data_IF_255895970749
#
_entry.id   IF_255895970749
#
_cell.length_a   1.000
_cell.length_b   1.000
_cell.length_c   1.000
_cell.angle_alpha   90.00
_cell.angle_beta   90.00
_cell.angle_gamma   90.00
#
_symmetry.space_group_name_H-M   'P 1'
#
loop_
_entity.id
_entity.type
_entity.pdbx_description
1 polymer ?
#
# COMPACT_ATOMS: atom_id res chain seq x y z
N UNK A 1 16.72 -22.86 -5.01
CA UNK A 1 15.51 -22.85 -6.83
C UNK A 1 15.14 -22.62 -7.85
N UNK A 2 14.34 -23.36 -8.70
CA UNK A 2 14.71 -22.91 -9.71
C UNK A 2 13.84 -21.70 -9.96
N UNK A 3 13.36 -20.83 -10.98
CA UNK A 3 12.53 -20.34 -10.65
C UNK A 3 11.22 -20.82 -11.16
N UNK A 4 10.07 -20.69 -10.44
CA UNK A 4 9.02 -21.26 -10.93
C UNK A 4 7.87 -20.87 -11.97
N UNK A 5 8.42 -20.05 -12.43
CA UNK A 5 7.84 -19.24 -13.58
C UNK A 5 6.80 -17.84 -13.17
N UNK A 6 6.32 -18.10 -11.83
CA UNK A 6 5.73 -16.72 -11.50
C UNK A 6 6.06 -15.44 -11.05
N UNK A 7 5.04 -14.37 -11.94
CA UNK A 7 5.26 -13.18 -11.82
C UNK A 7 5.84 -12.50 -10.37
N UNK A 8 6.43 -12.10 -10.25
CA UNK A 8 6.84 -11.13 -9.09
C UNK A 8 6.83 -9.99 -9.42
N UNK A 9 5.94 -9.04 -8.31
CA UNK A 9 6.20 -7.48 -8.50
C UNK A 9 6.94 -6.80 -7.21
N UNK A 10 7.27 -5.65 -7.53
CA UNK A 10 8.24 -5.05 -6.00
C UNK A 10 7.55 -4.32 -6.00
N UNK A 11 6.97 -3.73 -4.66
CA UNK A 11 6.19 -2.80 -4.30
C UNK A 11 6.93 -1.82 -3.85
N UNK A 12 7.23 -0.37 -4.78
CA UNK A 12 8.24 0.59 -4.41
C UNK A 12 7.60 1.41 -2.60
N UNK A 13 8.48 1.86 -2.01
CA UNK A 13 8.17 2.59 -0.68
C UNK A 13 8.87 3.25 -0.44
N UNK A 14 7.72 3.87 0.42
CA UNK A 14 8.45 5.64 1.33
C UNK A 14 7.70 5.74 2.69
N UNK A 15 8.20 5.51 3.72
CA UNK A 15 7.62 5.69 5.15
C UNK A 15 7.11 7.20 5.41
N UNK A 16 7.85 7.89 5.03
CA UNK A 16 7.71 9.39 5.11
C UNK A 16 7.55 9.41 6.82
N UNK A 17 6.28 10.15 7.31
CA UNK A 17 6.06 10.42 9.03
C UNK A 17 6.41 9.37 9.64
N UNK A 18 5.61 7.84 9.70
CA UNK A 18 5.91 6.86 9.71
C UNK A 18 7.53 6.30 9.76
N UNK A 19 8.27 6.92 10.27
CA UNK A 19 9.87 6.69 10.63
C UNK A 19 10.33 7.35 11.71
N UNK A 20 11.66 7.11 12.15
CA UNK A 20 12.58 7.91 13.26
C UNK A 20 13.98 8.57 12.55
N UNK A 21 14.22 9.86 13.13
CA UNK A 21 15.47 9.69 13.06
C UNK A 21 17.06 9.23 12.94
N UNK A 22 16.60 8.40 13.74
CA UNK A 22 17.63 6.88 14.38
C UNK A 22 17.61 6.15 12.54
N UNK A 23 16.93 6.30 11.91
CA UNK A 23 17.02 5.44 10.43
C UNK A 23 17.93 6.80 9.43
N UNK A 24 17.86 8.04 9.62
CA UNK A 24 18.44 9.09 9.20
C UNK A 24 19.70 10.06 9.72
N UNK A 25 20.39 9.51 10.26
CA UNK A 25 21.73 9.68 10.96
C UNK A 25 21.16 11.39 11.61
N UNK A 26 19.92 10.97 12.06
CA UNK A 26 19.53 12.07 13.36
C UNK A 26 18.66 13.38 12.39
N UNK A 27 18.55 13.14 10.97
CA UNK A 27 17.47 14.07 9.96
C UNK A 27 16.51 13.72 10.68
N UNK A 28 15.69 14.80 10.98
CA UNK A 28 14.26 14.29 11.05
C UNK A 28 13.59 13.44 9.68
N UNK A 29 12.50 12.52 10.36
CA UNK A 29 11.71 12.12 9.11
C UNK A 29 11.10 13.18 8.21
N UNK A 30 10.30 12.94 6.79
CA UNK A 30 9.98 13.55 5.95
C UNK A 30 8.37 13.31 5.77
N UNK A 31 7.46 14.37 5.35
CA UNK A 31 5.85 14.09 5.08
C UNK A 31 5.47 15.62 4.17
N UNK A 32 4.33 15.43 3.91
CA UNK A 32 3.67 16.60 3.37
C UNK A 32 3.63 17.72 4.49
N UNK A 33 3.21 17.56 5.55
CA UNK A 33 3.34 18.38 6.59
C UNK A 33 4.11 17.92 7.90
N UNK A 34 4.23 19.14 8.50
CA UNK A 34 4.58 19.03 10.24
C UNK A 34 3.76 18.25 11.49
N UNK A 35 2.89 17.27 10.73
CA UNK A 35 2.05 16.42 11.53
C UNK A 35 2.41 15.14 11.85
N UNK A 36 2.80 15.04 13.64
CA UNK A 36 3.36 13.96 14.06
C UNK A 36 2.37 12.66 13.85
N UNK A 37 2.81 11.97 13.90
CA UNK A 37 1.71 10.35 13.30
C UNK A 37 1.55 10.21 15.03
N UNK A 38 0.23 10.04 15.53
CA UNK A 38 -0.37 9.61 16.63
C UNK A 38 -0.15 8.05 17.26
N UNK A 39 0.75 7.68 17.64
CA UNK A 39 0.54 6.60 18.01
C UNK A 39 1.36 5.93 19.25
N UNK A 40 1.62 4.39 19.57
CA UNK A 40 2.31 3.67 20.67
C UNK A 40 3.57 4.76 20.11
N UNK A 41 4.65 3.99 19.69
CA UNK A 41 6.17 3.97 19.81
C UNK A 41 6.41 3.47 18.33
N UNK A 42 7.46 3.66 17.80
CA UNK A 42 7.90 2.88 16.22
C UNK A 42 9.54 2.27 16.77
N UNK A 43 9.72 1.10 15.82
CA UNK A 43 10.63 0.21 16.10
C UNK A 43 12.01 1.32 15.49
N UNK A 44 13.15 1.26 16.36
CA UNK A 44 14.29 1.73 15.37
C UNK A 44 15.34 0.80 15.81
N UNK A 45 16.44 1.05 15.23
CA UNK A 45 17.60 0.00 15.34
C UNK A 45 17.98 0.35 16.96
N UNK A 46 17.76 1.23 17.65
CA UNK A 46 17.73 1.25 19.57
C UNK A 46 16.84 1.06 20.40
N UNK A 47 15.77 0.15 19.65
CA UNK A 47 14.50 -0.22 20.45
C UNK A 47 13.40 1.03 20.55
N UNK A 48 12.36 0.44 20.75
CA UNK A 48 11.23 1.63 21.13
C UNK A 48 11.64 2.68 21.06
N UNK A 49 10.87 3.45 20.08
CA UNK A 49 10.40 5.09 20.86
C UNK A 49 9.26 5.69 20.49
N UNK A 50 9.38 7.23 20.71
CA UNK A 50 8.07 7.59 20.28
C UNK A 50 8.49 8.47 18.74
N UNK A 51 7.65 8.55 18.45
CA UNK A 51 7.40 9.59 16.99
C UNK A 51 7.69 10.66 16.87
N UNK A 52 8.28 11.39 15.77
CA UNK A 52 8.96 12.55 16.11
C UNK A 52 7.71 13.44 15.12
N UNK A 53 7.96 14.42 15.05
CA UNK A 53 7.35 15.79 14.64
C UNK A 53 7.86 15.70 12.98
N UNK A 54 7.47 15.47 11.90
CA UNK A 54 8.18 15.26 10.43
C UNK A 54 8.92 16.24 10.24
N UNK A 55 9.54 16.71 9.00
CA UNK A 55 9.69 17.76 8.79
C UNK A 55 8.68 17.58 7.76
N UNK A 56 8.46 19.36 7.04
CA UNK A 56 7.79 18.98 6.10
C UNK A 56 8.50 19.39 4.43
N UNK A 57 8.04 18.33 3.12
CA UNK A 57 9.48 18.65 2.25
C UNK A 57 8.77 20.10 1.23
N UNK A 58 10.02 20.23 0.83
CA UNK A 58 10.15 21.43 0.15
C UNK A 58 9.76 20.97 -1.21
N UNK A 59 9.56 21.89 -2.07
CA UNK A 59 9.21 21.79 -3.58
C UNK A 59 10.32 20.80 -4.19
N UNK A 60 11.31 21.20 -3.99
CA UNK A 60 12.48 20.19 -4.37
C UNK A 60 12.72 18.89 -3.70
N UNK A 61 12.25 18.89 -2.34
CA UNK A 61 12.44 17.24 -1.98
C UNK A 61 11.55 16.67 -2.26
N UNK A 62 10.03 17.43 -3.07
CA UNK A 62 9.19 16.40 -3.48
C UNK A 62 9.59 16.18 -5.01
N UNK A 63 10.27 17.11 -5.88
CA UNK A 63 10.51 16.33 -6.90
C UNK A 63 12.28 15.42 -6.91
N UNK A 64 12.52 15.68 -5.94
CA UNK A 64 13.95 14.44 -5.64
C UNK A 64 13.28 13.30 -5.34
N UNK A 65 12.40 13.13 -4.63
CA UNK A 65 11.46 11.84 -4.15
C UNK A 65 11.11 11.40 -5.09
N UNK A 66 10.48 11.90 -6.13
CA UNK A 66 10.09 11.76 -7.43
C UNK A 66 11.05 11.01 -8.29
N UNK A 67 12.22 11.58 -8.46
CA UNK A 67 13.82 10.82 -8.72
C UNK A 67 13.85 9.47 -8.56
N UNK A 68 13.54 9.41 -7.02
CA UNK A 68 14.47 8.06 -6.41
C UNK A 68 12.95 7.05 -6.43
N UNK A 69 11.99 7.57 -7.00
CA UNK A 69 11.00 6.50 -7.25
C UNK A 69 11.60 5.86 -8.94
N UNK A 70 11.82 6.99 -9.38
CA UNK A 70 12.38 6.90 -10.78
C UNK A 70 12.97 5.89 -10.97
N UNK A 71 14.60 6.33 -9.81
CA UNK A 71 15.68 5.17 -9.69
C UNK A 71 15.17 4.32 -9.16
N UNK A 72 14.35 3.59 -8.28
CA UNK A 72 13.01 2.39 -8.05
C UNK A 72 13.03 1.65 -9.18
N UNK A 73 12.22 2.22 -9.69
CA UNK A 73 11.88 1.79 -10.94
C UNK A 73 12.63 1.26 -11.74
N UNK A 74 13.61 1.59 -12.31
CA UNK A 74 14.90 1.47 -13.37
C UNK A 74 15.14 -0.20 -12.25
N UNK A 75 15.75 -0.01 -11.10
CA UNK A 75 16.54 -0.75 -10.37
C UNK A 75 15.30 -1.91 -10.06
N UNK A 76 14.15 -1.56 -10.12
CA UNK A 76 13.01 -3.19 -10.22
C UNK A 76 13.48 -3.17 -11.52
N UNK A 77 13.67 -2.93 -12.82
CA UNK A 77 13.73 -3.89 -13.89
C UNK A 77 15.11 -4.20 -13.65
N UNK A 78 16.00 -3.95 -13.58
CA UNK A 78 17.27 -4.13 -13.40
C UNK A 78 17.44 -5.68 -12.64
N UNK A 79 17.05 -5.47 -11.37
CA UNK A 79 16.58 -6.94 -10.71
C UNK A 79 15.83 -8.31 -11.53
N UNK A 80 14.93 -7.87 -12.75
CA UNK A 80 13.78 -8.76 -13.07
C UNK A 80 12.94 -9.03 -12.16
N UNK A 81 12.60 -8.26 -11.87
CA UNK A 81 10.88 -7.74 -11.35
C UNK A 81 9.94 -8.05 -12.68
N UNK A 82 8.72 -8.34 -12.56
CA UNK A 82 7.66 -8.49 -13.64
C UNK A 82 6.87 -7.32 -13.68
N UNK A 83 7.21 -6.38 -12.66
CA UNK A 83 6.72 -5.32 -12.74
C UNK A 83 6.65 -4.48 -11.44
N UNK A 84 6.09 -3.43 -10.99
CA UNK A 84 6.06 -2.83 -9.28
C UNK A 84 4.54 -2.48 -9.05
N UNK A 85 4.58 -2.40 -7.92
CA UNK A 85 3.31 -1.56 -7.35
C UNK A 85 3.85 -0.35 -6.49
N UNK A 86 3.40 0.48 -6.44
CA UNK A 86 2.98 1.91 -6.19
C UNK A 86 2.77 1.78 -4.93
N UNK A 87 3.01 2.00 -3.48
CA UNK A 87 2.98 1.94 -2.45
C UNK A 87 1.91 3.27 -2.02
N UNK A 88 0.54 3.69 -2.35
CA UNK A 88 0.20 4.59 -1.75
C UNK A 88 -1.16 4.82 -0.98
N UNK A 89 -0.56 3.59 0.36
CA UNK A 89 -1.61 3.13 1.54
C UNK A 89 -1.06 3.28 2.78
N UNK A 90 -1.92 2.75 3.61
CA UNK A 90 -1.32 2.72 5.33
C UNK A 90 -0.64 3.42 5.42
N UNK A 91 -1.41 4.95 5.38
CA UNK A 91 -0.55 5.97 5.80
C UNK A 91 1.21 6.36 5.80
N UNK A 92 1.20 5.92 3.87
CA UNK A 92 2.53 6.08 3.92
C UNK A 92 2.58 7.79 3.08
N UNK A 93 4.10 7.86 2.39
CA UNK A 93 4.65 9.09 2.15
C UNK A 93 3.46 9.94 1.34
N UNK A 94 3.29 8.63 0.04
CA UNK A 94 2.20 8.89 -0.97
C UNK A 94 0.78 9.46 -0.32
N UNK A 95 0.62 8.59 1.15
CA UNK A 95 -0.92 8.78 1.36
C UNK A 95 -1.43 9.90 2.14
N UNK A 96 0.19 10.02 2.51
CA UNK A 96 0.09 11.50 3.52
C UNK A 96 -0.17 12.68 2.75
N UNK A 97 0.00 12.94 1.56
CA UNK A 97 -0.08 13.42 0.74
C UNK A 97 -1.41 13.55 0.06
N UNK A 98 -2.22 12.20 0.06
CA UNK A 98 -3.45 12.29 -0.45
C UNK A 98 -4.37 12.66 0.58
N UNK A 99 -4.30 12.38 1.77
CA UNK A 99 -5.45 12.32 3.23
C UNK A 99 -4.99 13.99 3.81
N UNK A 100 -6.21 14.67 3.37
CA UNK A 100 -6.82 16.48 4.30
C UNK A 100 -6.01 16.08 5.52
N UNK A 101 -6.25 15.13 6.25
CA UNK A 101 -5.58 14.83 8.02
C UNK A 101 -4.03 15.36 8.18
N UNK A 102 -3.52 15.14 6.94
CA UNK A 102 -1.95 14.85 6.97
C UNK A 102 -1.11 15.96 6.13
N UNK A 103 -1.64 16.67 4.87
CA UNK A 103 -1.42 17.20 3.86
C UNK A 103 -2.14 18.55 4.12
N UNK A 104 -1.40 19.68 4.74
CA UNK A 104 -1.85 20.94 5.14
C UNK A 104 -1.49 22.07 4.63
N UNK A 105 -0.44 21.68 3.50
CA UNK A 105 0.23 22.62 2.82
C UNK A 105 -0.68 23.39 2.28
N UNK A 106 -0.33 24.71 1.88
CA UNK A 106 -0.88 25.89 1.03
C UNK A 106 -0.19 26.06 -0.24
N UNK A 107 1.06 24.97 -1.02
CA UNK A 107 1.31 25.14 -2.13
C UNK A 107 0.63 24.69 -3.29
N UNK A 108 0.87 23.98 -4.45
CA UNK A 108 0.23 23.71 -6.02
C UNK A 108 0.33 21.36 -4.68
N UNK A 109 1.13 21.45 -3.55
CA UNK A 109 1.05 20.49 -3.63
C UNK A 109 0.00 19.40 -2.67
N UNK A 110 -1.08 20.92 -1.95
CA UNK A 110 -1.90 20.97 -1.10
C UNK A 110 -3.23 21.52 -1.19
N UNK A 111 -4.21 21.57 -0.38
CA UNK A 111 -5.71 21.83 -0.04
C UNK A 111 -6.48 21.09 -0.94
N UNK A 112 -6.19 21.48 -2.54
CA UNK A 112 -7.69 21.16 -4.08
C UNK A 112 -7.24 19.44 -3.87
N UNK A 113 -8.24 18.95 -4.11
CA UNK A 113 -8.24 17.40 -4.25
C UNK A 113 -7.30 17.20 -5.15
N UNK A 114 -6.82 18.43 -6.49
CA UNK A 114 -6.20 18.43 -7.80
C UNK A 114 -4.60 17.94 -7.28
N UNK A 115 -4.19 19.75 -6.24
CA UNK A 115 -3.15 19.40 -5.63
C UNK A 115 -2.55 18.31 -4.99
N UNK A 116 -3.50 18.09 -4.23
CA UNK A 116 -3.10 16.25 -2.82
C UNK A 116 -2.96 15.44 -3.68
N UNK A 117 -2.93 15.06 -4.96
CA UNK A 117 -3.43 14.58 -5.89
C UNK A 117 -1.76 14.77 -6.66
N UNK A 118 -1.77 16.02 -6.79
CA UNK A 118 -0.26 15.98 -7.82
C UNK A 118 1.03 15.15 -7.46
N UNK A 119 1.25 15.01 -5.95
CA UNK A 119 2.48 13.79 -6.15
C UNK A 119 2.10 12.32 -6.51
N UNK A 120 1.64 12.09 -5.88
CA UNK A 120 0.90 11.07 -6.74
C UNK A 120 1.11 10.93 -8.10
N UNK A 121 0.34 11.90 -8.95
CA UNK A 121 0.39 11.94 -10.78
C UNK A 121 1.61 12.28 -11.04
N UNK A 122 2.60 12.79 -10.02
CA UNK A 122 4.53 12.91 -10.70
C UNK A 122 4.87 11.67 -10.45
N UNK A 123 4.87 11.15 -9.48
CA UNK A 123 5.37 9.66 -8.89
C UNK A 123 4.77 8.59 -10.45
N UNK A 124 3.69 8.54 -10.42
CA UNK A 124 3.10 7.48 -11.77
C UNK A 124 3.81 8.33 -12.89
N UNK A 125 3.24 9.02 -13.13
CA UNK A 125 4.39 9.57 -14.82
C UNK A 125 5.77 9.11 -14.81
N UNK A 126 6.48 9.29 -13.62
CA UNK A 126 8.11 8.98 -13.40
C UNK A 126 7.66 7.29 -13.32
N UNK A 127 7.27 6.63 -13.12
CA UNK A 127 7.83 5.22 -13.02
C UNK A 127 7.03 4.67 -14.56
N UNK A 128 6.37 5.22 -14.89
CA UNK A 128 5.61 4.65 -16.29
C UNK A 128 6.39 5.45 -17.60
N UNK A 129 7.58 6.14 -16.95
CA UNK A 129 8.84 6.58 -18.11
C UNK A 129 9.66 4.66 -18.45
N UNK A 130 9.57 4.09 -17.65
CA UNK A 130 10.78 3.31 -17.13
C UNK A 130 9.03 1.80 -17.56
N UNK A 131 8.56 1.44 -17.01
CA UNK A 131 7.75 0.27 -17.29
C UNK A 131 6.37 0.75 -17.99
N UNK A 132 6.08 -0.26 -19.09
CA UNK A 132 4.77 -0.46 -19.57
C UNK A 132 3.80 -0.68 -18.35
N UNK A 133 2.56 0.59 -18.50
CA UNK A 133 1.36 0.57 -17.79
C UNK A 133 0.87 -0.66 -17.30
N UNK A 134 0.92 -1.88 -17.97
CA UNK A 134 -0.05 -3.06 -17.64
C UNK A 134 1.81 -3.86 -16.52
N UNK A 135 2.42 -3.57 -16.81
CA UNK A 135 3.53 -3.63 -15.40
C UNK A 135 3.87 -2.82 -14.18
N UNK A 136 2.68 -1.71 -13.99
CA UNK A 136 2.76 -0.80 -12.67
C UNK A 136 0.72 -1.31 -12.24
N UNK A 137 1.28 -1.56 -11.13
CA UNK A 137 -0.28 -1.66 -9.55
C UNK A 137 0.33 -0.40 -8.74
N UNK A 138 -1.05 0.09 -8.95
CA UNK A 138 -0.88 1.28 -7.31
C UNK A 138 -1.79 0.18 -6.52
N UNK A 139 -1.10 1.00 -4.66
CA UNK A 139 -1.99 0.37 -3.87
C UNK A 139 -2.36 1.64 -2.87
N UNK A 140 -3.79 1.57 -2.40
CA UNK A 140 -4.46 2.38 -2.04
C UNK A 140 -5.49 1.95 -0.53
N UNK A 141 -5.62 2.36 0.29
CA UNK A 141 -5.95 2.24 1.30
C UNK A 141 -7.06 3.03 2.07
N UNK A 142 -8.29 3.26 1.43
CA UNK A 142 -9.03 4.27 1.98
C UNK A 142 -10.23 4.56 2.87
N UNK A 143 -10.49 2.87 3.87
CA UNK A 143 -10.65 2.95 4.89
C UNK A 143 -10.10 2.68 5.99
N UNK A 144 -8.41 2.85 5.39
CA UNK A 144 -7.19 2.83 6.03
C UNK A 144 -7.54 3.29 7.73
N UNK A 145 -7.29 2.84 9.04
CA UNK A 145 -6.24 4.17 9.95
C UNK A 145 -5.28 4.11 10.02
N UNK A 146 -4.62 2.83 9.98
CA UNK A 146 -3.08 2.34 10.08
C UNK A 146 -2.26 4.02 9.85
N UNK A 147 -0.86 3.95 10.87
CA UNK A 147 -0.57 5.22 10.74
C UNK A 147 -1.04 6.47 10.82
N UNK A 148 -2.31 6.53 11.99
CA UNK A 148 -2.86 7.74 12.26
C UNK A 148 -3.46 8.28 11.19
N UNK A 149 -4.21 7.78 9.62
CA UNK A 149 -4.73 8.24 9.05
C UNK A 149 -6.54 8.23 9.38
N UNK A 150 -6.76 8.82 8.20
CA UNK A 150 -8.23 9.16 7.63
C UNK A 150 -9.17 10.29 7.77
N UNK A 151 -9.74 10.98 6.79
CA UNK A 151 -10.20 11.83 6.69
C UNK A 151 -11.77 12.05 6.87
N UNK A 152 -12.37 13.21 7.30
CA UNK A 152 -13.86 13.58 6.48
C UNK A 152 -14.20 13.38 5.18
N UNK A 153 -13.15 13.71 4.26
CA UNK A 153 -12.95 13.62 2.99
C UNK A 153 -13.09 12.55 1.77
N UNK A 154 -12.42 11.84 2.81
CA UNK A 154 -12.07 10.53 2.18
C UNK A 154 -12.34 9.97 1.50
N UNK A 155 -13.70 10.08 0.80
CA UNK A 155 -14.91 9.50 -0.08
C UNK A 155 -14.57 10.18 -1.50
N UNK A 156 -14.25 11.73 -1.56
CA UNK A 156 -14.22 12.06 -2.16
C UNK A 156 -12.91 12.07 -2.48
N UNK A 157 -11.33 12.24 -1.91
CA UNK A 157 -10.10 11.79 -2.40
C UNK A 157 -10.21 10.65 -2.99
N UNK A 158 -10.66 9.68 -2.65
CA UNK A 158 -10.61 8.30 -3.44
C UNK A 158 -11.33 7.88 -4.64
N UNK A 159 -12.12 8.48 -4.66
CA UNK A 159 -12.96 8.35 -5.78
C UNK A 159 -12.25 9.62 -7.08
N UNK A 160 -11.79 10.91 -6.60
CA UNK A 160 -11.30 11.49 -7.58
C UNK A 160 -10.05 11.03 -7.91
N UNK A 161 -9.02 10.26 -6.95
CA UNK A 161 -8.34 9.56 -7.32
C UNK A 161 -7.86 8.38 -8.12
N UNK A 162 -8.93 7.61 -7.90
CA UNK A 162 -9.52 6.65 -8.79
C UNK A 162 -9.81 7.03 -10.02
N UNK A 163 -10.70 8.10 -10.06
CA UNK A 163 -11.12 8.65 -11.90
C UNK A 163 -9.74 8.79 -12.43
N UNK A 164 -8.70 9.52 -11.97
CA UNK A 164 -7.34 10.13 -12.42
C UNK A 164 -6.48 8.71 -12.74
N UNK A 165 -6.33 7.65 -11.76
CA UNK A 165 -5.74 6.50 -12.34
C UNK A 165 -6.38 5.66 -13.44
N UNK A 166 -8.05 5.71 -13.46
CA UNK A 166 -8.33 5.25 -14.43
C UNK A 166 -8.13 5.91 -16.43
N UNK A 167 -7.19 6.97 -16.22
CA UNK A 167 -6.42 7.22 -17.66
C UNK A 167 -4.90 6.67 -18.24
N UNK A 168 -4.63 5.87 -16.91
CA UNK A 168 -3.15 5.39 -17.20
C UNK A 168 -3.05 4.17 -17.65
N UNK A 169 -4.35 3.24 -18.42
CA UNK A 169 -4.21 1.71 -18.16
C UNK A 169 -3.22 0.89 -17.87
N UNK A 170 -3.11 1.36 -15.97
CA UNK A 170 -2.51 0.00 -15.19
C UNK A 170 -3.09 -1.08 -15.41
N UNK A 171 -1.66 -2.38 -15.04
CA UNK A 171 -2.05 -3.04 -14.63
C UNK A 171 -2.86 -3.34 -13.55
N UNK A 172 -2.96 -2.73 -12.90
CA UNK A 172 -3.95 -3.03 -11.76
C UNK A 172 -3.93 -2.05 -10.50
N UNK A 173 -4.95 -1.74 -10.05
CA UNK A 173 -5.32 -1.13 -8.76
C UNK A 173 -5.39 -2.02 -7.47
N UNK A 174 -4.77 -2.12 -6.62
CA UNK A 174 -4.91 -2.82 -5.00
C UNK A 174 -5.94 -2.37 -4.25
N UNK A 175 -6.81 -2.39 -4.00
CA UNK A 175 -7.71 -1.46 -2.81
C UNK A 175 -7.49 -2.43 -1.29
N UNK A 176 -7.51 -1.80 -0.46
CA UNK A 176 -7.61 -2.41 0.80
C UNK A 176 -9.08 -1.63 1.30
N UNK A 177 -10.26 -3.05 0.75
CA UNK A 177 -11.66 -3.31 0.90
C UNK A 177 -11.84 -3.67 2.43
N UNK A 178 -11.63 -4.84 2.67
CA UNK A 178 -11.89 -5.24 4.15
C UNK A 178 -11.28 -4.19 4.93
N UNK A 179 -11.87 -4.47 6.62
CA UNK A 179 -11.44 -3.47 7.38
C UNK A 179 -10.36 -4.44 8.50
N UNK A 180 -10.24 -5.63 8.59
CA UNK A 180 -9.71 -6.51 9.15
C UNK A 180 -7.99 -5.84 9.97
N UNK A 181 -7.50 -4.66 9.14
CA UNK A 181 -6.74 -3.84 9.44
C UNK A 181 -7.09 -2.42 10.11
N UNK A 182 -8.27 -2.53 10.77
CA UNK A 182 -8.68 -0.92 11.13
C UNK A 182 -9.34 -0.59 10.24
N UNK A 183 -9.98 0.39 10.76
CA UNK A 183 -11.40 1.63 9.90
C UNK A 183 -11.10 2.65 10.76
N UNK A 184 -10.88 3.95 10.13
CA UNK A 184 -10.91 4.87 10.28
C UNK A 184 -11.81 5.89 11.04
N UNK A 185 -13.06 5.42 10.97
CA UNK A 185 -14.32 5.53 11.27
C UNK A 185 -14.97 7.08 11.19
N UNK A 186 -14.76 7.82 9.96
CA UNK A 186 -15.07 9.05 9.29
C UNK A 186 -16.46 9.13 8.71
N UNK A 187 -16.90 7.69 8.63
CA UNK A 187 -18.25 7.95 7.82
C UNK A 187 -18.66 6.58 7.69
N UNK A 188 -19.49 5.82 6.73
CA UNK A 188 -19.38 4.62 6.13
C UNK A 188 -18.28 4.47 5.55
N UNK A 189 -17.70 2.80 5.32
CA UNK A 189 -16.59 2.23 4.81
C UNK A 189 -17.34 2.15 3.16
N UNK A 190 -15.86 2.63 2.18
CA UNK A 190 -16.00 2.09 1.31
C UNK A 190 -15.50 1.28 0.63
N UNK A 191 -16.77 0.36 -0.68
CA UNK A 191 -16.62 -1.02 -1.19
C UNK A 191 -15.91 -0.87 -2.04
N UNK A 192 -15.46 -1.87 -2.58
CA UNK A 192 -15.27 -1.94 -4.23
C UNK A 192 -16.02 -1.95 -5.60
N UNK A 193 -17.47 -1.55 -4.99
CA UNK A 193 -18.47 -1.44 -5.94
C UNK A 193 -18.12 0.33 -6.35
N UNK A 194 -17.66 1.13 -5.47
CA UNK A 194 -17.78 2.56 -5.54
C UNK A 194 -16.60 2.47 -6.39
N UNK A 195 -15.59 1.97 -6.44
CA UNK A 195 -14.55 2.03 -6.80
C UNK A 195 -14.43 1.28 -8.55
N UNK A 196 -14.82 0.12 -8.73
CA UNK A 196 -15.43 -0.20 -10.17
C UNK A 196 -16.33 0.67 -10.78
N UNK A 197 -17.03 1.36 -10.44
CA UNK A 197 -18.11 2.27 -11.06
C UNK A 197 -17.16 3.64 -11.27
N UNK A 198 -15.67 3.55 -11.18
CA UNK A 198 -15.01 4.76 -11.71
C UNK A 198 -14.05 4.24 -12.62
N UNK A 199 -13.79 3.21 -12.10
CA UNK A 199 -12.21 2.43 -12.80
C UNK A 199 -12.75 1.04 -13.75
N UNK A 200 -12.12 1.18 -14.96
CA UNK A 200 -12.37 0.11 -15.70
C UNK A 200 -11.61 -1.40 -16.05
N UNK A 201 -10.17 -0.72 -15.61
CA UNK A 201 -9.11 -2.10 -15.46
C UNK A 201 -9.25 -3.04 -14.45
N UNK A 202 -7.96 -3.55 -13.92
CA UNK A 202 -7.87 -4.33 -13.15
C UNK A 202 -8.04 -4.27 -11.36
N UNK A 203 -9.17 -4.60 -10.74
CA UNK A 203 -9.37 -4.55 -9.49
C UNK A 203 -8.98 -5.55 -8.79
N UNK A 204 -7.89 -5.13 -7.52
CA UNK A 204 -7.54 -6.48 -6.63
C UNK A 204 -8.32 -6.06 -5.15
N UNK A 205 -8.41 -6.67 -4.68
CA UNK A 205 -9.02 -6.81 -3.34
C UNK A 205 -8.24 -7.61 -2.40
N UNK A 206 -8.58 -6.93 -1.12
CA UNK A 206 -7.97 -7.04 0.08
C UNK A 206 -8.47 -6.81 1.48
N UNK A 207 -7.89 -7.19 2.53
CA UNK A 207 -7.78 -7.16 3.48
C UNK A 207 -9.02 -8.17 4.03
N UNK A 208 -8.42 -9.28 5.07
CA UNK A 208 -9.30 -9.96 5.68
C UNK A 208 -10.37 -10.85 5.15
N UNK A 209 -9.18 -11.20 3.70
CA UNK A 209 -10.67 -11.97 2.48
C UNK A 209 -10.54 -13.08 3.42
N UNK A 210 -11.75 -14.32 3.01
CA UNK A 210 -11.81 -15.39 3.26
C UNK A 210 -12.12 -15.91 1.81
N UNK A 211 -11.56 -17.25 1.39
CA UNK A 211 -12.26 -17.43 0.57
C UNK A 211 -13.72 -17.56 -0.47
N UNK A 212 -14.76 -17.37 0.71
CA UNK A 212 -16.05 -17.30 0.22
C UNK A 212 -16.02 -15.51 -0.13
N UNK A 213 -15.43 -14.77 0.68
CA UNK A 213 -15.27 -12.80 0.55
C UNK A 213 -14.64 -12.60 -0.77
N UNK A 214 -13.83 -13.77 -1.00
CA UNK A 214 -13.07 -13.16 -2.27
C UNK A 214 -13.97 -14.00 -3.52
N UNK A 215 -14.68 -14.82 -3.31
CA UNK A 215 -15.54 -15.76 -4.39
C UNK A 215 -16.70 -14.15 -4.36
N UNK A 216 -17.37 -14.32 -3.24
CA UNK A 216 -18.60 -13.07 -3.56
C UNK A 216 -17.96 -11.94 -4.51
N UNK A 217 -16.77 -11.17 -4.32
CA UNK A 217 -16.60 -9.73 -5.14
C UNK A 217 -16.23 -10.13 -6.16
N UNK A 218 -15.43 -11.50 -6.70
CA UNK A 218 -15.55 -11.57 -8.05
C UNK A 218 -16.85 -12.11 -8.99
N UNK A 219 -17.37 -13.06 -8.42
CA UNK A 219 -18.96 -13.18 -8.98
C UNK A 219 -19.80 -12.02 -9.07
N UNK A 220 -19.72 -11.29 -8.11
CA UNK A 220 -20.06 -9.57 -8.61
C UNK A 220 -19.44 -8.77 -9.17
N UNK A 221 -18.43 -8.81 -9.46
CA UNK A 221 -17.90 -8.36 -11.15
C UNK A 221 -17.12 -6.97 -10.23
N UNK A 222 -17.26 -6.74 -9.04
CA UNK A 222 -16.76 -5.82 -8.40
C UNK A 222 -15.02 -5.81 -7.86
N UNK A 223 -14.43 -7.32 -8.25
CA UNK A 223 -13.33 -7.38 -7.82
C UNK A 223 -12.87 -8.58 -9.31
N UNK A 224 -11.55 -8.14 -10.14
CA UNK A 224 -10.67 -9.25 -10.54
C UNK A 224 -9.57 -9.80 -10.21
N UNK A 225 -9.36 -9.86 -9.17
CA UNK A 225 -8.09 -10.40 -8.35
C UNK A 225 -8.63 -10.47 -7.09
N UNK A 226 -7.98 -11.47 -6.37
CA UNK A 226 -7.99 -11.30 -4.50
C UNK A 226 -6.54 -11.91 -3.71
N UNK A 227 -6.29 -10.69 -3.13
CA UNK A 227 -5.09 -10.87 -3.03
C UNK A 227 -5.03 -10.85 -0.65
N UNK A 228 -4.54 -12.28 -0.47
CA UNK A 228 -4.27 -12.81 1.17
C UNK A 228 -3.04 -12.30 1.24
N UNK A 229 -2.60 -11.49 2.82
CA UNK A 229 -1.86 -11.20 3.27
C UNK A 229 -1.61 -12.66 4.56
N UNK A 230 -2.30 -12.48 5.63
CA UNK A 230 -1.74 -13.33 6.67
C UNK A 230 -2.28 -14.84 6.38
N UNK A 231 -2.92 -15.19 6.07
CA UNK A 231 -3.15 -16.66 5.18
C UNK A 231 -1.81 -17.20 4.23
N UNK A 232 -1.52 -16.45 3.42
CA UNK A 232 -0.51 -16.10 2.45
C UNK A 232 1.15 -16.82 4.02
N UNK A 233 1.46 -16.15 5.19
CA UNK A 233 2.26 -16.34 5.74
C UNK A 233 2.95 -17.50 6.52
N UNK A 234 1.46 -18.56 6.61
CA UNK A 234 1.63 -19.66 7.32
C UNK A 234 1.40 -20.91 6.04
N UNK A 235 0.73 -20.64 5.22
CA UNK A 235 0.26 -21.41 3.81
C UNK A 235 1.04 -21.00 2.99
N UNK A 236 1.98 -21.74 2.57
CA UNK A 236 3.07 -21.48 1.67
C UNK A 236 2.57 -21.79 0.17
N UNK A 237 1.75 -23.59 0.69
CA UNK A 237 0.75 -23.52 -0.71
C UNK A 237 -1.16 -23.23 -0.73
N UNK A 238 -1.25 -21.97 0.18
CA UNK A 238 -2.38 -21.41 0.16
C UNK A 238 -3.32 -21.73 -1.30
N UNK A 239 -3.13 -21.41 -2.34
CA UNK A 239 -3.82 -21.68 -3.62
C UNK A 239 -4.26 -22.87 -3.49
N UNK A 240 -3.45 -24.15 -3.38
CA UNK A 240 -4.16 -25.30 -3.36
C UNK A 240 -4.91 -25.42 -1.75
N UNK A 241 -4.69 -25.42 -1.02
CA UNK A 241 -5.30 -25.67 -0.04
C UNK A 241 -6.91 -24.96 -0.24
N UNK A 242 -6.90 -23.15 -0.61
CA UNK A 242 -8.38 -22.60 -0.77
C UNK A 242 -9.08 -23.14 -2.24
N UNK A 243 -8.21 -23.84 -2.98
CA UNK A 243 -9.10 -24.99 -4.80
C UNK A 243 -9.69 -26.22 -3.76
N UNK A 244 -9.46 -26.95 -2.96
CA UNK A 244 -9.32 -28.28 -2.52
C UNK A 244 -10.04 -28.13 -1.02
N UNK A 245 -10.55 -26.74 -0.12
CA UNK A 245 -11.31 -26.91 1.11
C UNK A 245 -9.94 -27.48 1.75
N UNK A 246 -8.99 -27.58 1.76
CA UNK A 246 -7.97 -28.03 2.65
C UNK A 246 -8.15 -26.90 3.96
N UNK A 247 -7.72 -27.61 5.42
CA UNK A 247 -7.51 -26.83 6.47
C UNK A 247 -5.95 -25.40 6.45
N UNK A 248 -6.21 -24.74 6.75
CA UNK A 248 -5.01 -23.60 6.53
C UNK A 248 -4.59 -23.46 8.30
N UNK A 249 -3.36 -23.12 8.05
CA UNK A 249 -2.90 -23.29 9.60
C UNK A 249 -2.84 -21.74 10.24
N UNK A 250 -3.62 -21.67 11.21
CA UNK A 250 -3.71 -19.93 11.48
C UNK A 250 -2.24 -18.93 11.26
N UNK A 251 -2.77 -18.06 11.24
CA UNK A 251 -1.94 -17.27 11.07
C UNK A 251 -1.87 -15.67 12.00
N UNK A 252 -2.38 -16.32 13.39
CA UNK A 252 -2.64 -15.22 14.77
C UNK A 252 -1.57 -14.44 15.26
N UNK A 253 -0.27 -15.63 15.88
CA UNK A 253 0.82 -15.66 16.25
C UNK A 253 1.41 -14.06 15.59
N UNK A 254 1.27 -13.13 16.45
CA UNK A 254 1.99 -11.74 15.57
C UNK A 254 3.46 -11.67 15.88
N UNK A 255 3.78 -12.32 16.86
CA UNK A 255 5.26 -12.47 17.34
C UNK A 255 6.45 -12.90 16.52
N UNK A 256 5.56 -13.69 15.62
CA UNK A 256 6.41 -14.34 14.32
C UNK A 256 6.87 -13.28 12.97
N UNK A 257 5.65 -12.69 13.27
CA UNK A 257 5.73 -12.01 11.96
C UNK A 257 7.12 -10.83 11.28
N UNK A 258 7.44 -10.60 12.58
CA UNK A 258 9.25 -9.86 12.45
C UNK A 258 9.97 -10.16 13.03
N UNK A 259 10.22 -11.12 12.78
CA UNK A 259 11.93 -12.53 13.32
C UNK A 259 12.54 -12.09 12.71
N UNK A 260 13.82 -12.39 13.32
CA UNK A 260 15.43 -12.56 12.81
C UNK A 260 15.17 -13.87 12.38
N UNK A 261 15.51 -14.57 11.34
CA UNK A 261 16.05 -16.05 10.94
C UNK A 261 14.36 -16.61 10.35
N UNK A 262 14.38 -18.24 10.70
CA UNK A 262 13.87 -18.63 9.29
C UNK A 262 12.71 -19.22 9.89
N UNK A 263 12.44 -19.43 11.55
CA UNK A 263 11.02 -19.26 12.12
C UNK A 263 10.00 -18.62 12.09
N UNK A 264 9.19 -19.34 12.13
CA UNK A 264 7.96 -18.36 11.62
C UNK A 264 7.97 -17.64 10.47
N UNK A 265 8.66 -18.09 9.21
CA UNK A 265 8.82 -17.40 8.00
C UNK A 265 8.94 -18.33 6.88
N UNK A 266 10.00 -19.39 6.79
CA UNK A 266 10.72 -20.12 5.96
C UNK A 266 10.28 -21.79 6.17
N UNK A 267 9.63 -21.76 7.53
CA UNK A 267 9.69 -23.54 7.97
C UNK A 267 8.03 -23.51 7.80
N UNK A 268 7.14 -22.90 7.62
CA UNK A 268 6.08 -23.63 7.35
C UNK A 268 5.91 -24.31 6.34
N UNK A 269 5.37 -25.83 6.38
CA UNK A 269 5.19 -26.81 5.31
C UNK A 269 3.81 -26.81 4.38
N UNK A 270 3.82 -27.12 2.88
CA UNK A 270 2.98 -27.56 2.20
C UNK A 270 1.78 -28.80 3.22
N UNK A 271 0.85 -28.24 2.74
CA UNK A 271 -0.24 -29.28 3.36
C UNK A 271 0.04 -30.93 3.13
N UNK A 272 0.23 -31.70 3.94
CA UNK A 272 0.22 -33.07 3.62
C UNK A 272 -1.09 -34.10 4.27
N UNK A 273 -1.23 -34.41 3.27
CA UNK A 273 -2.68 -35.41 3.50
C UNK A 273 -2.60 -36.78 4.12
#
# INVERSE_FOLDING_TARGET
MEPTGTPIFLQLWHCGRASHSDFHNGELPVSASAVKLNGDQIHTPLGKKEYETPRPLTVDDIKATVSDYHTAAENAKKAGFSGIEVHSANGYLINQFLDSKTNLRTDDYGGSLDNRYRFLKEVMASVLEIWPAERVGIRLSPNGVFNDMGSPDFRETFLYTIKQLNKLDLGYVHIMDGLAFGFHEQGEPMTLAEFRAEYNGIIMGNCGYTKEMAEERLEAGVADLAAFGRPFITNPDLPERLKHDWPLEPAEDMSLWYTPGPEGYTDYQPYHA
#
